data_IF_771176528959
#
_entry.id   IF_771176528959
#
_cell.length_a   1.000
_cell.length_b   1.000
_cell.length_c   1.000
_cell.angle_alpha   90.00
_cell.angle_beta   90.00
_cell.angle_gamma   90.00
#
_symmetry.space_group_name_H-M   'P 1'
#
loop_
_entity.id
_entity.type
_entity.pdbx_description
1 polymer ?
#
# COMPACT_ATOMS: atom_id res chain seq x y z
N UNK A 1 3.90 25.27 -4.45
CA UNK A 1 2.67 25.71 -2.99
C UNK A 1 3.39 26.10 -2.38
N UNK A 2 3.07 27.39 -2.13
CA UNK A 2 3.73 28.37 -1.09
C UNK A 2 2.18 28.46 0.10
N UNK A 3 2.51 27.41 1.27
CA UNK A 3 1.33 28.29 2.30
C UNK A 3 2.02 29.24 3.46
N UNK A 4 1.11 30.37 3.61
CA UNK A 4 1.61 31.69 4.29
C UNK A 4 0.69 31.58 5.78
N UNK A 5 1.17 31.54 6.97
CA UNK A 5 0.45 31.82 8.41
C UNK A 5 -0.28 33.18 8.24
N UNK A 6 -1.63 33.40 7.80
CA UNK A 6 -2.66 34.55 8.49
C UNK A 6 -2.53 34.79 10.26
N UNK A 7 -2.40 36.13 10.81
CA UNK A 7 -1.82 36.14 12.19
C UNK A 7 -3.53 34.98 13.30
N UNK A 8 -4.16 34.85 12.44
CA UNK A 8 -5.55 34.09 13.05
C UNK A 8 -5.02 33.07 12.79
N UNK A 9 -4.00 31.99 12.77
CA UNK A 9 -3.81 30.51 13.22
C UNK A 9 -4.39 29.13 12.19
N UNK A 10 -5.03 29.87 11.22
CA UNK A 10 -5.32 29.12 10.19
C UNK A 10 -3.78 29.38 8.80
N UNK A 11 -3.47 28.57 8.09
CA UNK A 11 -3.12 28.21 7.06
C UNK A 11 -3.61 28.44 5.90
N UNK A 12 -3.47 29.05 5.20
CA UNK A 12 -3.84 29.77 3.54
C UNK A 12 -3.34 29.45 2.94
N UNK A 13 -3.47 28.54 1.70
CA UNK A 13 -2.65 28.63 0.08
C UNK A 13 -2.29 30.06 -0.33
N UNK A 14 -1.37 30.27 -0.24
CA UNK A 14 -0.91 31.73 -1.04
C UNK A 14 -0.88 31.99 -2.48
N UNK A 15 -0.39 30.76 -3.11
CA UNK A 15 -0.28 30.55 -4.30
C UNK A 15 0.18 29.47 -4.94
N UNK A 16 -0.79 29.24 -5.80
CA UNK A 16 -0.45 27.96 -6.90
C UNK A 16 -0.73 27.99 -8.17
N UNK A 17 0.76 27.93 -8.60
CA UNK A 17 1.17 27.72 -10.46
C UNK A 17 0.82 26.36 -11.12
N UNK A 18 -0.33 26.32 -11.65
CA UNK A 18 -0.42 25.08 -11.74
C UNK A 18 -0.15 24.21 -13.36
N UNK A 19 0.83 25.92 -14.05
CA UNK A 19 1.17 25.47 -15.26
C UNK A 19 2.81 24.98 -15.25
N UNK A 20 2.69 23.82 -16.03
CA UNK A 20 4.25 23.28 -15.95
C UNK A 20 4.51 23.66 -17.60
N UNK A 21 6.02 23.36 -17.51
CA UNK A 21 6.27 23.16 -19.35
C UNK A 21 6.68 21.78 -20.02
N UNK A 22 6.12 20.91 -19.23
CA UNK A 22 5.72 19.58 -19.12
C UNK A 22 5.16 18.98 -18.92
N UNK A 23 4.25 18.19 -19.57
CA UNK A 23 3.65 16.92 -19.13
C UNK A 23 3.63 16.62 -17.12
N UNK A 24 3.09 16.66 -16.05
CA UNK A 24 2.82 16.36 -15.09
C UNK A 24 3.33 15.06 -14.95
N UNK A 25 2.16 14.26 -15.39
CA UNK A 25 2.32 12.44 -15.14
C UNK A 25 1.48 12.05 -16.26
N UNK A 26 1.70 10.75 -16.48
CA UNK A 26 0.63 9.83 -17.37
C UNK A 26 -0.07 8.87 -16.57
N UNK A 27 -1.12 8.58 -16.90
CA UNK A 27 -1.54 7.57 -16.14
C UNK A 27 -1.03 5.74 -16.50
N UNK A 28 -0.08 5.83 -17.16
CA UNK A 28 1.09 4.61 -17.12
C UNK A 28 1.70 5.09 -15.99
N UNK A 29 2.12 5.96 -15.69
CA UNK A 29 3.18 6.94 -14.36
C UNK A 29 2.00 6.37 -13.17
N UNK A 30 1.01 5.90 -12.89
CA UNK A 30 0.35 6.40 -11.54
C UNK A 30 1.12 5.29 -10.63
N UNK A 31 1.44 4.08 -10.83
CA UNK A 31 2.02 3.57 -9.91
C UNK A 31 3.47 4.10 -9.54
N UNK A 32 3.91 5.15 -9.80
CA UNK A 32 5.39 5.75 -9.20
C UNK A 32 4.93 6.68 -8.33
N UNK A 33 3.73 7.10 -8.14
CA UNK A 33 3.28 8.31 -7.09
C UNK A 33 2.86 7.31 -6.05
N UNK A 34 3.43 7.44 -4.47
CA UNK A 34 2.96 7.23 -3.85
C UNK A 34 1.47 7.28 -3.23
N UNK A 35 0.89 8.19 -3.65
CA UNK A 35 -0.63 8.39 -3.24
C UNK A 35 -1.49 8.17 -4.15
N UNK A 36 -1.67 7.41 -5.20
CA UNK A 36 -1.70 6.68 -6.43
C UNK A 36 -1.64 5.10 -6.16
N UNK A 37 -0.78 5.25 -5.00
CA UNK A 37 -0.59 3.17 -4.88
C UNK A 37 -1.39 2.86 -4.28
N UNK A 38 -2.24 1.77 -4.45
CA UNK A 38 -2.87 1.18 -3.47
C UNK A 38 -3.36 -0.10 -3.99
N UNK A 39 -3.18 -1.18 -3.04
CA UNK A 39 -3.67 -2.96 -2.73
C UNK A 39 -5.16 -2.87 -2.76
N UNK A 40 -5.32 -3.08 -3.81
CA UNK A 40 -6.94 -3.79 -3.50
C UNK A 40 -7.03 -5.42 -2.68
N UNK A 41 -8.78 -5.07 -1.76
CA UNK A 41 -8.93 -6.26 -1.84
C UNK A 41 -8.88 -7.40 -1.93
N UNK A 42 -9.56 -7.52 -3.19
CA UNK A 42 -9.06 -8.83 -4.25
C UNK A 42 -7.78 -9.35 -4.83
N UNK A 43 -6.89 -8.19 -4.88
CA UNK A 43 -5.66 -8.20 -5.05
C UNK A 43 -4.57 -8.88 -3.62
N UNK A 44 -5.37 -8.30 -2.30
CA UNK A 44 -4.36 -8.80 -1.10
C UNK A 44 -5.30 -10.20 -1.24
N UNK A 45 -6.42 -10.58 -0.90
CA UNK A 45 -6.56 -12.24 -1.45
C UNK A 45 -6.04 -12.79 -2.19
N UNK A 46 -5.54 -12.54 -3.36
CA UNK A 46 -4.55 -13.24 -3.95
C UNK A 46 -3.11 -13.35 -3.69
N UNK A 47 -2.66 -12.26 -3.16
CA UNK A 47 -1.62 -12.51 -2.46
C UNK A 47 -1.48 -13.62 -1.53
N UNK A 48 -2.49 -13.51 -0.67
CA UNK A 48 -2.71 -14.42 0.26
C UNK A 48 -2.73 -15.57 0.60
N UNK A 49 -3.43 -15.90 -1.22
CA UNK A 49 -3.44 -17.01 -1.63
C UNK A 49 -2.38 -17.51 -2.04
N UNK A 50 -1.84 -16.90 -2.67
CA UNK A 50 -0.27 -17.26 -3.10
C UNK A 50 0.70 -17.68 -1.96
N UNK A 51 0.65 -16.70 -0.70
CA UNK A 51 1.65 -16.70 0.16
C UNK A 51 1.30 -18.52 0.76
N UNK A 52 -0.06 -18.67 1.14
CA UNK A 52 -0.74 -19.85 0.96
C UNK A 52 -0.29 -21.48 0.47
N UNK A 53 0.40 -21.27 -0.42
CA UNK A 53 0.75 -21.91 -1.53
C UNK A 53 2.30 -21.59 -1.97
N UNK A 54 2.68 -21.50 -1.42
CA UNK A 54 4.51 -21.03 -0.57
C UNK A 54 4.77 -20.48 -2.46
N UNK A 55 3.82 -19.70 -2.71
CA UNK A 55 4.05 -19.17 -4.26
C UNK A 55 5.27 -17.63 -4.10
N UNK A 56 6.20 -17.56 -4.41
CA UNK A 56 7.46 -16.67 -4.20
C UNK A 56 6.48 -15.07 -4.20
N UNK A 57 6.62 -13.86 -3.58
CA UNK A 57 5.67 -12.88 -4.18
C UNK A 57 6.41 -12.28 -5.28
N UNK A 58 7.64 -12.78 -5.97
CA UNK A 58 8.51 -12.40 -7.01
C UNK A 58 7.38 -13.05 -8.65
N UNK A 59 6.80 -14.16 -7.70
CA UNK A 59 6.28 -15.28 -9.10
C UNK A 59 4.92 -14.61 -9.29
N UNK A 60 4.01 -14.51 -8.00
CA UNK A 60 2.90 -13.87 -7.98
C UNK A 60 2.64 -12.43 -8.64
N UNK A 61 3.45 -11.54 -8.04
CA UNK A 61 3.44 -10.01 -8.50
C UNK A 61 3.66 -10.49 -10.18
N UNK A 62 4.72 -11.16 -10.81
CA UNK A 62 4.61 -11.34 -12.10
C UNK A 62 3.76 -11.86 -12.81
N UNK A 63 2.77 -13.10 -12.16
CA UNK A 63 1.62 -13.15 -12.62
C UNK A 63 0.55 -12.68 -12.87
N UNK A 64 0.90 -11.52 -11.64
CA UNK A 64 -0.77 -10.69 -11.77
C UNK A 64 -0.18 -9.49 -12.67
N UNK A 65 1.16 -8.99 -12.94
CA UNK A 65 1.25 -8.04 -13.93
C UNK A 65 0.95 -8.79 -15.74
N UNK A 66 1.03 -9.53 -15.80
CA UNK A 66 0.96 -10.48 -16.76
C UNK A 66 -0.67 -10.34 -17.28
N UNK A 67 -1.47 -10.65 -16.10
CA UNK A 67 -2.62 -11.10 -16.46
C UNK A 67 -3.35 -9.06 -16.75
N UNK A 68 -2.81 -8.18 -15.70
CA UNK A 68 -2.98 -7.21 -15.71
C UNK A 68 -2.63 -6.02 -17.50
N UNK A 69 -1.68 -6.81 -18.09
CA UNK A 69 -0.77 -6.09 -19.43
C UNK A 69 -0.10 -5.72 -18.75
N UNK A 70 0.69 -6.06 -17.86
CA UNK A 70 1.89 -4.60 -18.25
C UNK A 70 1.60 -4.55 -15.81
N UNK A 71 2.76 -4.02 -15.56
CA UNK A 71 3.14 -3.66 -14.24
C UNK A 71 2.27 -2.29 -13.60
N UNK A 72 2.98 -1.58 -14.45
CA UNK A 72 2.01 -0.36 -14.32
C UNK A 72 0.42 -0.43 -14.54
N UNK A 73 0.07 -1.88 -14.59
CA UNK A 73 -1.13 -1.57 -14.78
C UNK A 73 -2.15 -2.06 -12.94
N UNK A 74 -0.75 -2.74 -12.36
CA UNK A 74 -1.10 -3.29 -11.33
C UNK A 74 -2.00 -2.15 -9.71
N UNK A 75 -1.40 -1.02 -9.97
CA UNK A 75 -1.97 -0.10 -8.79
C UNK A 75 -1.05 -0.67 -7.88
N UNK A 76 -0.09 -0.94 -7.65
CA UNK A 76 1.12 -0.97 -6.62
C UNK A 76 2.49 -1.27 -7.26
N UNK A 77 3.51 -1.46 -6.40
CA UNK A 77 4.63 -2.11 -6.87
C UNK A 77 5.18 -3.07 -5.76
N UNK A 78 6.77 -3.73 -6.43
CA UNK A 78 6.60 -4.82 -5.77
C UNK A 78 6.97 -4.37 -4.25
N UNK A 79 7.39 -3.46 -3.62
CA UNK A 79 7.75 -3.20 -2.58
C UNK A 79 6.38 -3.11 -1.98
N UNK A 80 5.59 -2.47 -2.15
CA UNK A 80 3.73 -2.84 -1.35
C UNK A 80 3.15 -3.76 -1.41
N UNK A 81 3.68 -4.78 -2.10
CA UNK A 81 3.40 -6.09 -1.63
C UNK A 81 4.61 -6.76 -0.89
N UNK A 82 5.76 -6.96 -0.52
CA UNK A 82 6.52 -7.30 0.22
C UNK A 82 6.10 -6.41 1.88
N UNK A 83 5.86 -4.92 1.93
CA UNK A 83 4.94 -4.41 2.78
C UNK A 83 3.70 -4.86 3.28
N UNK A 84 3.22 -5.44 2.11
CA UNK A 84 1.72 -6.17 2.95
C UNK A 84 1.84 -7.37 3.84
N UNK A 85 2.80 -8.13 2.72
CA UNK A 85 3.12 -9.40 3.43
C UNK A 85 4.21 -9.21 5.25
N UNK A 86 4.98 -8.27 4.92
CA UNK A 86 5.26 -7.74 6.51
C UNK A 86 4.67 -7.54 7.11
N UNK A 87 4.07 -6.48 6.94
CA UNK A 87 3.17 -5.91 8.18
C UNK A 87 1.91 -7.14 8.61
N UNK A 88 1.29 -7.99 7.68
CA UNK A 88 0.12 -8.85 7.88
C UNK A 88 1.25 -10.10 8.94
N UNK A 89 2.34 -10.49 8.44
CA UNK A 89 3.24 -11.25 9.36
C UNK A 89 3.28 -10.74 10.97
N UNK A 90 3.75 -9.37 11.01
CA UNK A 90 4.01 -8.58 12.19
C UNK A 90 2.76 -8.41 12.72
N UNK A 91 1.59 -8.51 12.47
CA UNK A 91 0.40 -8.20 13.48
C UNK A 91 -0.25 -9.52 13.77
N UNK A 92 -0.28 -10.63 13.01
CA UNK A 92 -0.26 -12.44 13.45
C UNK A 92 0.71 -12.87 14.45
N UNK A 93 1.79 -12.19 14.48
CA UNK A 93 2.91 -12.43 15.47
C UNK A 93 2.61 -11.76 16.72
N UNK A 94 2.17 -10.05 16.96
CA UNK A 94 1.65 -9.41 18.75
C UNK A 94 0.15 -10.39 18.88
N UNK A 95 -0.52 -10.67 17.57
CA UNK A 95 -1.84 -11.47 18.14
C UNK A 95 -1.01 -12.99 19.11
N UNK A 96 -0.53 -13.50 18.49
CA UNK A 96 -0.14 -14.47 19.31
C UNK A 96 0.38 -14.84 20.14
N UNK A 97 1.33 -13.88 20.44
CA UNK A 97 2.20 -13.56 21.60
C UNK A 97 1.42 -13.21 22.93
N UNK A 98 0.01 -12.28 22.89
CA UNK A 98 -0.92 -12.26 23.65
C UNK A 98 -1.55 -13.99 23.85
N UNK A 99 -0.79 -14.57 24.56
CA UNK A 99 -1.73 -15.65 25.04
C UNK A 99 -1.70 -15.37 26.14
N UNK A 100 -3.43 -15.34 26.06
CA UNK A 100 -4.36 -16.35 27.05
C UNK A 100 -3.75 -16.23 29.03
N UNK A 101 -4.44 -15.34 29.75
CA UNK A 101 -3.99 -15.03 31.12
C UNK A 101 -5.87 -14.90 31.37
N UNK A 102 -6.27 -16.35 31.65
CA UNK A 102 -7.61 -16.35 32.49
C UNK A 102 -8.59 -17.32 31.93
N UNK A 103 -8.93 -18.77 32.41
CA UNK A 103 -9.13 -18.49 33.78
C UNK A 103 -9.35 -20.20 34.27
N UNK A 104 -8.30 -20.51 34.98
CA UNK A 104 -8.48 -21.48 36.23
C UNK A 104 -9.37 -21.04 37.11
N UNK A 105 -10.75 -21.30 37.10
CA UNK A 105 -11.67 -21.33 38.27
C UNK A 105 -12.03 -22.50 38.54
N UNK A 106 -11.83 -23.15 39.90
CA UNK A 106 -12.23 -24.22 40.72
C UNK A 106 -12.95 -25.44 40.23
N UNK A 107 -12.79 -26.67 40.31
CA UNK A 107 -13.34 -27.63 41.10
C UNK A 107 -11.84 -28.74 42.19
#
# INVERSE_FOLDING_TARGET
MKISNRLTGKLSIAEFIAEHNHQTSTPSKSHLHRSQRKITLSQAAEMDLAESFGITPKASCELMARRAGGRENLGFIPDDYRNYLHSKRTIQMRTGDTGEVGSGSSL
#
